data_IF_254397381545
#
_entry.id   IF_254397381545
#
_cell.length_a   1.000
_cell.length_b   1.000
_cell.length_c   1.000
_cell.angle_alpha   90.00
_cell.angle_beta   90.00
_cell.angle_gamma   90.00
#
_symmetry.space_group_name_H-M   'P 1'
#
loop_
_entity.id
_entity.type
_entity.pdbx_description
1 polymer ?
#
# COMPACT_ATOMS: atom_id res chain seq x y z
N UNK A 1 -48.27 22.63 0.64
CA UNK A 1 -46.82 22.47 1.78
C UNK A 1 -45.95 21.48 0.73
N UNK A 2 -45.38 22.16 -0.33
CA UNK A 2 -44.35 21.71 -1.02
C UNK A 2 -43.08 22.43 -1.92
N UNK A 3 -42.50 23.24 -0.73
CA UNK A 3 -41.09 24.12 -1.24
C UNK A 3 -40.13 24.21 -0.12
N UNK A 4 -39.48 23.01 1.01
CA UNK A 4 -38.44 23.13 1.71
C UNK A 4 -36.98 21.83 0.75
N UNK A 5 -37.77 21.34 -0.48
CA UNK A 5 -36.28 20.60 -0.62
C UNK A 5 -35.28 20.77 -1.11
N UNK A 6 -35.38 22.58 -1.90
CA UNK A 6 -33.38 22.77 -2.10
C UNK A 6 -32.50 22.95 -0.86
N UNK A 7 -33.31 23.44 0.31
CA UNK A 7 -32.72 23.51 1.37
C UNK A 7 -31.75 22.45 1.67
N UNK A 8 -32.17 21.64 1.74
CA UNK A 8 -32.16 19.81 2.38
C UNK A 8 -30.73 19.74 1.60
N UNK A 9 -30.49 19.77 0.14
CA UNK A 9 -30.06 19.35 -0.33
C UNK A 9 -28.13 19.96 -0.86
N UNK A 10 -27.86 21.60 -0.19
CA UNK A 10 -27.09 22.13 -0.09
C UNK A 10 -26.61 21.90 1.25
N UNK A 11 -27.05 21.90 2.34
CA UNK A 11 -26.23 21.11 3.87
C UNK A 11 -25.37 19.67 3.59
N UNK A 12 -25.87 19.01 2.39
CA UNK A 12 -25.25 17.55 3.17
C UNK A 12 -24.26 17.64 1.64
N UNK A 13 -23.85 18.25 0.73
CA UNK A 13 -22.70 18.78 0.22
C UNK A 13 -21.75 19.25 1.13
N UNK A 14 -21.68 19.84 1.97
CA UNK A 14 -20.86 20.76 2.67
C UNK A 14 -20.06 19.92 3.32
N UNK A 15 -20.56 18.62 4.30
CA UNK A 15 -20.08 17.63 5.18
C UNK A 15 -19.05 16.25 4.71
N UNK A 16 -19.50 15.92 3.07
CA UNK A 16 -18.33 15.48 2.54
C UNK A 16 -17.03 16.05 2.43
N UNK A 17 -17.03 17.59 2.06
CA UNK A 17 -15.46 18.42 1.87
C UNK A 17 -14.74 18.24 3.22
N UNK A 18 -15.17 17.76 3.96
CA UNK A 18 -14.56 18.73 5.46
C UNK A 18 -13.83 17.13 5.66
N UNK A 19 -14.01 15.47 5.11
CA UNK A 19 -12.93 14.54 5.28
C UNK A 19 -11.48 14.53 4.26
N UNK A 20 -11.60 15.21 3.60
CA UNK A 20 -10.64 14.86 2.18
C UNK A 20 -9.71 16.09 2.65
N UNK A 21 -9.52 16.70 3.88
CA UNK A 21 -8.12 18.06 3.85
C UNK A 21 -6.94 17.39 4.45
N UNK A 22 -7.12 16.53 5.23
CA UNK A 22 -5.67 16.04 5.85
C UNK A 22 -5.67 14.57 6.17
N UNK A 23 -5.11 13.94 4.87
CA UNK A 23 -4.84 12.51 4.76
C UNK A 23 -3.46 12.25 5.02
N UNK A 24 -2.79 11.19 6.50
CA UNK A 24 -1.73 11.21 6.83
C UNK A 24 -0.72 11.09 6.24
N UNK A 25 0.24 11.18 6.07
CA UNK A 25 1.89 11.06 5.08
C UNK A 25 1.70 9.39 5.02
N UNK A 26 1.64 9.01 6.36
CA UNK A 26 1.21 7.17 5.75
C UNK A 26 0.21 6.88 4.53
N UNK A 27 -1.15 6.99 4.83
CA UNK A 27 -1.55 6.99 4.09
C UNK A 27 -1.44 7.74 2.29
N UNK A 28 -0.99 8.46 1.96
CA UNK A 28 -0.38 9.10 0.68
C UNK A 28 0.69 7.94 0.11
N UNK A 29 1.58 7.47 0.83
CA UNK A 29 2.53 6.54 0.67
C UNK A 29 1.82 4.80 0.36
N UNK A 30 0.82 4.95 1.14
CA UNK A 30 0.16 3.63 0.80
C UNK A 30 -0.98 3.62 -0.33
N UNK A 31 -1.54 4.68 -0.94
CA UNK A 31 -1.81 4.95 -2.06
C UNK A 31 -0.78 5.08 -3.29
N UNK A 32 0.39 5.55 -3.09
CA UNK A 32 1.22 5.71 -4.24
C UNK A 32 2.19 4.16 -4.26
N UNK A 33 1.85 3.13 -3.05
CA UNK A 33 2.38 1.66 -3.35
C UNK A 33 1.44 1.42 -4.08
N UNK A 34 -0.09 0.99 -3.53
CA UNK A 34 -1.33 0.70 -3.63
C UNK A 34 -1.15 0.84 -5.89
N UNK A 35 -0.74 2.40 -6.06
CA UNK A 35 -0.48 2.54 -7.47
C UNK A 35 0.34 2.05 -8.59
N UNK A 36 1.60 2.31 -7.74
CA UNK A 36 2.88 1.65 -8.32
C UNK A 36 2.48 -0.04 -8.73
N UNK A 37 2.14 -1.25 -7.51
CA UNK A 37 2.09 -1.81 -7.33
C UNK A 37 1.01 -2.59 -8.72
N UNK A 38 0.01 -2.00 -8.64
CA UNK A 38 -1.04 -2.30 -9.84
C UNK A 38 -0.68 -1.82 -10.97
N UNK A 39 0.09 -0.67 -11.66
CA UNK A 39 0.99 -0.47 -12.73
C UNK A 39 1.87 -1.42 -12.96
N UNK A 40 2.72 -2.03 -12.38
CA UNK A 40 3.79 -3.36 -12.73
C UNK A 40 3.33 -4.34 -12.48
N UNK A 41 2.27 -4.81 -11.83
CA UNK A 41 1.85 -6.41 -11.85
C UNK A 41 0.94 -6.26 -13.21
N UNK A 42 0.38 -5.61 -13.32
CA UNK A 42 -0.97 -5.60 -14.49
C UNK A 42 -1.95 -6.86 -14.02
N UNK A 43 -2.60 -6.36 -12.46
CA UNK A 43 -3.25 -7.02 -11.63
C UNK A 43 -4.84 -7.32 -12.84
N UNK A 44 -5.41 -8.52 -13.39
CA UNK A 44 -6.69 -7.61 -13.89
C UNK A 44 -7.50 -7.58 -12.37
N UNK A 45 -9.19 -7.46 -12.89
CA UNK A 45 -9.91 -7.05 -11.72
C UNK A 45 -10.17 -8.20 -10.95
N UNK A 46 -10.16 -9.71 -11.18
CA UNK A 46 -10.13 -10.48 -10.45
C UNK A 46 -9.06 -10.81 -9.17
N UNK A 47 -7.73 -11.02 -10.25
CA UNK A 47 -6.42 -11.35 -9.54
C UNK A 47 -6.78 -10.12 -8.37
N UNK A 48 -6.88 -8.74 -8.52
CA UNK A 48 -6.80 -7.72 -7.61
C UNK A 48 -7.54 -7.63 -6.25
N UNK A 49 -8.78 -8.14 -6.47
CA UNK A 49 -9.68 -8.62 -5.54
C UNK A 49 -9.10 -9.60 -4.67
N UNK A 50 -8.63 -10.81 -4.89
CA UNK A 50 -7.88 -11.83 -4.35
C UNK A 50 -6.39 -11.28 -3.80
N UNK A 51 -5.63 -10.94 -4.69
CA UNK A 51 -4.48 -9.99 -4.17
C UNK A 51 -4.37 -9.09 -2.80
N UNK A 52 -4.91 -8.25 -2.82
CA UNK A 52 -5.24 -7.34 -1.86
C UNK A 52 -5.13 -7.63 -0.33
N UNK A 53 -6.30 -8.89 -0.44
CA UNK A 53 -5.95 -9.20 1.45
C UNK A 53 -4.90 -9.73 1.86
N UNK A 54 -4.34 -10.73 0.70
CA UNK A 54 -3.20 -11.56 0.89
C UNK A 54 -2.05 -10.17 0.97
N UNK A 55 -2.06 -9.33 -0.01
CA UNK A 55 -0.62 -8.22 0.22
C UNK A 55 -0.69 -7.25 1.54
N UNK A 56 -1.86 -7.75 2.11
CA UNK A 56 -2.07 -7.07 3.62
C UNK A 56 -1.74 -7.67 4.55
N UNK A 57 -1.94 -8.74 4.87
CA UNK A 57 -1.51 -9.80 5.76
C UNK A 57 0.32 -9.58 5.57
N UNK A 58 0.68 -9.46 4.18
CA UNK A 58 2.54 -9.29 4.38
C UNK A 58 2.81 -8.48 4.83
N UNK A 59 2.16 -7.34 4.08
CA UNK A 59 2.56 -5.90 4.46
C UNK A 59 2.61 -5.69 6.37
N UNK A 60 1.36 -6.19 6.63
CA UNK A 60 1.13 -6.11 8.67
C UNK A 60 1.90 -7.00 9.23
N UNK A 61 2.97 -8.28 8.80
CA UNK A 61 3.90 -9.25 9.33
C UNK A 61 5.12 -8.42 9.08
N UNK A 62 5.72 -7.71 8.26
CA UNK A 62 6.61 -6.90 7.46
C UNK A 62 6.68 -5.40 8.54
N UNK A 63 5.45 -4.91 8.71
CA UNK A 63 5.42 -3.89 9.36
C UNK A 63 5.96 -4.28 11.04
N UNK A 64 5.30 -5.24 11.61
CA UNK A 64 5.61 -5.90 12.67
C UNK A 64 7.29 -6.03 13.10
N UNK A 65 8.01 -6.60 12.08
CA UNK A 65 9.30 -6.87 11.94
C UNK A 65 9.89 -5.24 12.23
N UNK A 66 9.34 -4.03 11.84
CA UNK A 66 10.20 -2.91 11.90
C UNK A 66 10.50 -1.68 13.01
N UNK A 67 9.07 -2.02 13.71
CA UNK A 67 8.57 -1.91 14.85
C UNK A 67 10.08 -2.22 16.02
N UNK A 68 10.68 -3.34 15.72
CA UNK A 68 11.39 -3.97 16.54
C UNK A 68 13.11 -3.62 16.21
N UNK A 69 13.42 -2.90 15.15
CA UNK A 69 14.71 -2.15 14.52
C UNK A 69 15.30 -1.62 15.43
N UNK A 70 14.73 -1.00 16.12
CA UNK A 70 15.79 0.15 17.17
C UNK A 70 17.03 -0.26 17.45
N UNK A 71 17.43 -1.69 17.83
CA UNK A 71 18.60 -2.26 18.70
C UNK A 71 18.89 -3.55 17.79
N UNK A 72 18.22 -4.15 16.94
CA UNK A 72 18.06 -5.34 16.20
C UNK A 72 19.27 -5.42 15.28
N UNK A 73 20.39 -6.90 15.28
CA UNK A 73 21.32 -7.16 13.88
C UNK A 73 20.50 -6.53 12.61
N UNK A 74 21.43 -6.70 11.64
CA UNK A 74 20.76 -6.42 10.38
C UNK A 74 20.34 -7.42 10.15
N UNK A 75 21.52 -8.30 9.94
CA UNK A 75 21.60 -10.07 9.43
C UNK A 75 20.07 -10.70 10.14
N UNK A 76 19.96 -10.30 11.35
CA UNK A 76 18.60 -11.11 11.56
C UNK A 76 17.20 -10.63 11.13
N UNK A 77 17.86 -9.22 11.14
CA UNK A 77 16.21 -8.81 10.64
C UNK A 77 16.18 -8.79 8.76
N UNK A 78 16.91 -8.85 7.85
CA UNK A 78 17.25 -9.49 7.07
C UNK A 78 16.81 -11.27 6.54
N UNK A 79 17.01 -11.78 7.57
CA UNK A 79 16.66 -13.16 7.65
C UNK A 79 15.15 -13.30 8.00
N UNK A 80 14.98 -12.61 8.95
CA UNK A 80 13.10 -12.55 9.12
C UNK A 80 12.53 -12.25 8.20
N UNK A 81 13.13 -11.37 7.72
CA UNK A 81 12.09 -10.71 6.18
C UNK A 81 11.82 -11.92 5.49
N UNK A 82 13.06 -12.04 5.01
CA UNK A 82 13.53 -13.44 4.35
C UNK A 82 12.27 -14.61 4.04
N UNK A 83 12.35 -14.98 5.52
CA UNK A 83 11.37 -15.61 5.77
C UNK A 83 9.76 -15.70 5.70
N UNK A 84 9.58 -13.93 6.10
CA UNK A 84 8.41 -13.15 5.77
C UNK A 84 7.81 -13.94 4.15
N UNK A 85 8.49 -13.17 3.06
CA UNK A 85 8.67 -13.60 1.98
C UNK A 85 8.51 -14.99 1.47
N UNK A 86 9.16 -15.93 2.04
CA UNK A 86 9.28 -17.33 1.64
C UNK A 86 8.08 -17.72 1.66
N UNK A 87 7.41 -17.48 3.37
CA UNK A 87 5.56 -17.87 3.80
C UNK A 87 4.71 -17.49 3.23
N UNK A 88 4.69 -16.00 2.45
CA UNK A 88 3.59 -15.88 2.09
C UNK A 88 3.69 -16.16 0.33
N UNK A 89 4.82 -16.59 -0.56
CA UNK A 89 5.53 -16.83 -1.86
C UNK A 89 3.88 -17.94 -2.61
N UNK A 90 3.83 -18.93 -2.01
CA UNK A 90 2.61 -19.66 -2.06
C UNK A 90 1.50 -19.09 -2.47
N UNK A 91 0.92 -17.76 -1.42
CA UNK A 91 -0.54 -17.29 -1.62
C UNK A 91 -0.42 -16.84 -2.81
N UNK A 92 1.12 -15.63 -3.00
CA UNK A 92 0.70 -15.11 -3.90
C UNK A 92 1.14 -15.66 -5.60
N UNK A 93 1.56 -16.88 -5.62
CA UNK A 93 1.79 -17.21 -6.81
C UNK A 93 0.63 -18.22 -7.21
N UNK A 94 -0.38 -18.61 -6.08
CA UNK A 94 -1.64 -19.21 -6.53
C UNK A 94 -2.69 -17.92 -7.00
N UNK A 95 -2.73 -16.73 -6.33
CA UNK A 95 -3.40 -15.49 -6.64
C UNK A 95 -2.80 -15.19 -8.23
N UNK A 96 -1.55 -14.75 -8.44
CA UNK A 96 -1.35 -13.63 -9.83
C UNK A 96 -0.17 -14.79 -10.41
N UNK A 97 -0.09 -16.09 -10.16
CA UNK A 97 1.03 -16.87 -10.81
C UNK A 97 2.74 -16.36 -10.45
N UNK A 98 3.42 -17.23 -10.84
CA UNK A 98 5.21 -16.89 -10.46
C UNK A 98 5.43 -16.01 -11.12
N UNK A 99 5.08 -15.78 -12.45
CA UNK A 99 5.50 -14.73 -13.03
C UNK A 99 5.48 -13.23 -12.30
N UNK A 100 4.35 -13.12 -12.01
CA UNK A 100 3.75 -11.76 -11.55
C UNK A 100 3.84 -11.46 -10.07
N UNK A 101 4.42 -12.79 -9.19
CA UNK A 101 4.94 -12.90 -7.83
C UNK A 101 6.63 -12.21 -7.96
N UNK A 102 7.30 -13.48 -8.72
CA UNK A 102 8.87 -12.13 -9.49
C UNK A 102 8.57 -11.02 -9.26
N UNK A 103 7.92 -10.17 -10.06
CA UNK A 103 7.51 -8.91 -10.30
C UNK A 103 6.94 -7.91 -9.45
N UNK A 104 6.00 -8.92 -8.45
CA UNK A 104 6.12 -8.10 -7.00
C UNK A 104 7.32 -8.08 -6.04
N UNK A 105 8.21 -8.51 -5.72
CA UNK A 105 9.12 -8.65 -5.06
C UNK A 105 10.20 -7.32 -5.73
N UNK A 106 10.33 -7.47 -7.15
CA UNK A 106 11.34 -6.48 -7.64
C UNK A 106 10.27 -4.79 -7.75
N UNK A 107 8.77 -5.17 -7.97
CA UNK A 107 8.63 -4.08 -7.77
C UNK A 107 8.84 -3.18 -6.09
N UNK A 108 8.05 -4.11 -4.96
CA UNK A 108 8.75 -3.81 -3.69
C UNK A 108 9.73 -3.03 -3.34
N UNK A 109 11.36 -3.92 -3.84
CA UNK A 109 12.44 -2.87 -4.26
C UNK A 109 12.72 -1.65 -4.82
N UNK A 110 11.88 -1.69 -6.29
CA UNK A 110 11.64 -0.51 -6.80
C UNK A 110 10.87 0.76 -6.24
N UNK A 111 9.84 0.52 -5.79
CA UNK A 111 9.31 1.59 -5.01
C UNK A 111 9.77 2.19 -3.74
N UNK A 112 10.28 1.16 -3.16
CA UNK A 112 11.33 1.94 -1.99
C UNK A 112 12.70 3.04 -2.25
N UNK A 113 13.05 2.82 -3.16
CA UNK A 113 14.15 3.55 -4.16
C UNK A 113 13.13 4.90 -4.70
N UNK A 114 12.34 4.84 -5.48
CA UNK A 114 11.46 5.36 -6.06
C UNK A 114 10.57 6.70 -4.60
N UNK A 115 10.52 5.99 -3.78
CA UNK A 115 9.85 6.49 -2.42
C UNK A 115 10.72 7.90 -1.81
N UNK A 116 12.30 7.25 -1.71
CA UNK A 116 12.98 7.50 -1.26
C UNK A 116 13.88 9.17 -2.26
N UNK A 117 13.83 9.15 -3.36
CA UNK A 117 13.83 10.06 -4.05
C UNK A 117 13.11 10.84 -4.50
N UNK A 118 11.74 10.42 -4.22
CA UNK A 118 10.69 11.45 -4.52
C UNK A 118 10.63 12.30 -2.82
N UNK A 119 10.78 11.75 -1.77
CA UNK A 119 10.61 12.32 -0.64
C UNK A 119 12.21 13.09 -0.62
N UNK A 120 13.36 12.66 -0.95
CA UNK A 120 14.60 13.76 -1.18
C UNK A 120 13.97 14.94 -1.96
N UNK A 121 13.37 14.91 -2.77
CA UNK A 121 12.90 16.67 -3.79
C UNK A 121 12.07 16.84 -3.35
N UNK A 122 11.17 16.65 -2.10
CA UNK A 122 10.07 17.34 -1.48
C UNK A 122 10.74 18.30 -0.65
N UNK A 123 11.63 17.64 0.05
CA UNK A 123 12.62 18.16 0.82
C UNK A 123 13.29 19.62 0.45
N UNK A 124 13.50 19.62 -0.62
CA UNK A 124 15.00 20.48 -1.54
C UNK A 124 13.84 22.18 -2.07
N UNK A 125 12.75 21.54 -2.08
CA UNK A 125 11.58 22.66 -2.29
C UNK A 125 10.83 23.01 -1.08
#
# INVERSE_FOLDING_TARGET
>A
MKRILPFVILFTLSFAYSTQAQRSQSEKIEALKIAFLTERLQLTSSEAQQFWPVYQSYQNEVKGLRVDRKDGDILENEEKLLAIKKKYRPSFEKVIGADKTSRLYQAEKDFRTVLIKRLRNQRKN
#
